data_IF_551717855549
#
_entry.id   IF_551717855549
#
_cell.length_a   1.000
_cell.length_b   1.000
_cell.length_c   1.000
_cell.angle_alpha   90.00
_cell.angle_beta   90.00
_cell.angle_gamma   90.00
#
_symmetry.space_group_name_H-M   'P 1'
#
loop_
_entity.id
_entity.type
_entity.pdbx_description
1 polymer ?
#
# COMPACT_ATOMS: atom_id res chain seq x y z
N UNK A 1 14.60 -39.36 25.59
CA UNK A 1 14.04 -38.45 24.58
C UNK A 1 14.03 -36.76 25.22
N UNK A 2 15.04 -36.67 26.20
CA UNK A 2 15.65 -35.19 26.73
C UNK A 2 16.55 -34.67 25.92
N UNK A 3 17.41 -35.18 25.10
CA UNK A 3 18.46 -34.75 24.79
C UNK A 3 17.97 -34.52 22.96
N UNK A 4 17.24 -34.92 22.51
CA UNK A 4 16.82 -34.24 21.10
C UNK A 4 16.07 -32.96 21.01
N UNK A 5 15.59 -32.34 21.99
CA UNK A 5 14.58 -31.12 22.55
C UNK A 5 16.04 -29.67 22.30
N UNK A 6 16.85 -30.27 23.15
CA UNK A 6 18.04 -29.45 23.90
C UNK A 6 18.66 -28.77 22.14
N UNK A 7 19.19 -30.30 21.50
CA UNK A 7 19.55 -30.03 20.20
C UNK A 7 18.71 -28.79 19.30
N UNK A 8 17.34 -29.40 18.93
CA UNK A 8 16.50 -28.12 18.28
C UNK A 8 16.23 -26.94 18.76
N UNK A 9 16.58 -26.42 20.19
CA UNK A 9 16.49 -25.06 20.51
C UNK A 9 17.91 -24.28 20.55
N UNK A 10 19.19 -25.46 20.65
CA UNK A 10 20.67 -24.81 20.09
C UNK A 10 20.39 -24.65 18.71
N UNK A 11 19.85 -25.18 17.85
CA UNK A 11 20.00 -24.69 16.13
C UNK A 11 18.97 -23.63 15.43
N UNK A 12 18.27 -23.31 16.27
CA UNK A 12 17.21 -22.41 16.60
C UNK A 12 17.34 -20.92 16.71
N UNK A 13 18.60 -20.88 17.88
CA UNK A 13 19.28 -19.61 17.88
C UNK A 13 19.84 -19.21 17.34
N UNK A 14 20.93 -19.78 16.69
CA UNK A 14 21.81 -19.86 15.88
C UNK A 14 21.34 -19.20 14.05
N UNK A 15 20.08 -19.10 13.83
CA UNK A 15 19.79 -18.89 12.53
C UNK A 15 19.24 -17.50 12.23
N UNK A 16 18.70 -17.13 13.83
CA UNK A 16 18.15 -15.89 14.09
C UNK A 16 19.38 -14.43 14.25
N UNK A 17 20.90 -15.17 14.03
CA UNK A 17 21.92 -14.22 13.98
C UNK A 17 22.56 -13.92 12.41
N UNK A 18 21.92 -14.30 11.65
CA UNK A 18 22.50 -14.56 9.97
C UNK A 18 21.76 -13.27 9.31
N UNK A 19 20.71 -12.73 9.88
CA UNK A 19 19.47 -11.09 9.06
C UNK A 19 20.36 -10.10 9.37
N UNK A 20 21.51 -9.53 9.90
CA UNK A 20 21.71 -8.39 10.25
C UNK A 20 22.77 -8.19 9.08
N UNK A 21 23.19 -8.14 8.18
CA UNK A 21 23.94 -7.97 6.93
C UNK A 21 22.85 -7.04 6.18
N UNK A 22 22.84 -5.94 6.28
CA UNK A 22 21.87 -4.61 5.51
C UNK A 22 23.57 -4.59 4.49
N UNK A 23 23.36 -5.31 3.43
CA UNK A 23 24.30 -5.20 1.74
C UNK A 23 23.46 -3.55 1.53
N UNK A 24 24.50 -2.60 1.41
CA UNK A 24 24.06 -1.34 0.75
C UNK A 24 25.45 -1.15 -0.59
N UNK A 25 24.72 -1.38 -1.44
CA UNK A 25 25.95 -1.21 -2.75
C UNK A 25 26.47 0.21 -2.46
N UNK A 26 27.51 0.22 -1.98
CA UNK A 26 28.48 1.47 -2.39
C UNK A 26 28.81 1.60 -3.84
N UNK A 27 28.13 2.27 -4.64
CA UNK A 27 28.41 2.64 -5.88
C UNK A 27 30.21 3.64 -5.65
N UNK A 28 30.77 2.73 -5.47
CA UNK A 28 32.08 3.40 -6.46
C UNK A 28 31.81 3.50 -7.82
N UNK A 29 31.61 4.12 -8.48
CA UNK A 29 32.14 4.14 -9.73
C UNK A 29 32.03 5.90 -10.57
N UNK A 30 32.79 6.35 -9.77
CA UNK A 30 33.17 7.69 -10.27
C UNK A 30 34.52 7.17 -11.41
N UNK A 31 34.62 7.13 -12.57
CA UNK A 31 34.93 7.04 -13.54
C UNK A 31 35.04 6.51 -15.00
N UNK A 32 33.96 7.05 -15.62
CA UNK A 32 33.32 6.51 -16.50
C UNK A 32 32.18 7.36 -17.28
N UNK A 33 31.79 8.41 -17.70
CA UNK A 33 31.10 9.64 -17.88
C UNK A 33 31.23 11.27 -18.19
N UNK A 34 32.61 11.10 -18.62
CA UNK A 34 33.15 12.54 -19.06
C UNK A 34 33.26 12.04 -20.12
N UNK A 35 32.58 12.02 -21.13
CA UNK A 35 32.22 11.48 -23.09
C UNK A 35 31.07 11.72 -23.76
N UNK A 36 29.80 12.29 -22.37
CA UNK A 36 28.59 12.45 -23.45
C UNK A 36 27.95 13.49 -22.91
N UNK A 37 29.11 14.82 -22.97
CA UNK A 37 28.73 16.48 -23.18
C UNK A 37 27.73 16.25 -24.74
N UNK A 38 26.77 16.13 -24.49
CA UNK A 38 25.57 16.28 -25.72
C UNK A 38 23.90 16.06 -24.99
N UNK A 39 23.63 16.57 -24.60
CA UNK A 39 22.01 17.58 -24.47
C UNK A 39 21.58 16.40 -23.66
N UNK A 40 22.08 16.06 -22.67
CA UNK A 40 21.05 15.23 -21.47
C UNK A 40 20.08 16.51 -21.30
N UNK A 41 19.02 16.71 -21.74
CA UNK A 41 17.49 17.64 -20.97
C UNK A 41 17.20 16.64 -19.68
N UNK A 42 17.47 17.71 -18.58
CA UNK A 42 17.20 17.28 -17.53
C UNK A 42 15.88 16.64 -17.61
N UNK A 43 15.17 15.39 -16.69
CA UNK A 43 13.65 14.98 -16.80
C UNK A 43 13.29 16.11 -16.16
N UNK A 44 12.18 16.92 -17.18
CA UNK A 44 11.29 17.69 -16.54
C UNK A 44 10.28 16.85 -15.42
N UNK A 45 10.82 16.48 -13.67
CA UNK A 45 10.06 16.09 -12.76
C UNK A 45 8.54 16.96 -12.90
N UNK A 46 7.70 16.02 -13.85
CA UNK A 46 6.33 17.20 -13.34
C UNK A 46 5.59 16.83 -12.67
N UNK A 47 5.18 17.79 -11.27
CA UNK A 47 4.54 17.68 -9.91
C UNK A 47 3.49 16.82 -10.44
N UNK A 48 3.44 15.64 -9.38
CA UNK A 48 2.21 14.78 -9.29
C UNK A 48 0.89 15.80 -9.33
N UNK A 49 0.32 16.03 -10.44
CA UNK A 49 -1.15 16.26 -10.41
C UNK A 49 -2.09 15.90 -9.25
N UNK A 50 -2.31 16.60 -8.48
CA UNK A 50 -3.22 16.43 -7.52
C UNK A 50 -4.71 16.44 -7.70
N UNK A 51 -5.41 15.10 -8.16
CA UNK A 51 -6.43 15.02 -8.40
C UNK A 51 -7.70 15.25 -7.33
N UNK A 52 -8.60 16.13 -7.80
CA UNK A 52 -9.76 16.26 -6.68
C UNK A 52 -10.21 15.14 -6.35
N UNK A 53 -10.04 14.90 -5.07
CA UNK A 53 -10.69 13.11 -4.28
C UNK A 53 -12.45 13.68 -4.69
N UNK A 54 -13.19 12.93 -4.86
CA UNK A 54 -14.48 13.26 -5.05
C UNK A 54 -15.42 12.55 -4.29
N UNK A 55 -16.29 13.31 -3.20
CA UNK A 55 -17.56 12.80 -2.52
C UNK A 55 -17.81 11.19 -2.78
N UNK A 56 -17.94 11.81 -3.94
CA UNK A 56 -18.94 10.26 -4.16
C UNK A 56 -18.61 9.55 -5.67
N UNK A 57 -18.40 8.25 -5.55
CA UNK A 57 -18.23 8.14 -7.08
C UNK A 57 -19.20 6.75 -7.38
N UNK A 58 -19.52 6.52 -8.30
CA UNK A 58 -20.10 5.26 -9.02
C UNK A 58 -19.03 4.24 -9.42
N UNK A 59 -18.78 2.49 -8.71
CA UNK A 59 -18.77 1.67 -9.02
C UNK A 59 -19.21 0.71 -9.00
N UNK A 60 -18.65 -0.52 -10.00
CA UNK A 60 -19.47 -1.68 -10.22
C UNK A 60 -19.13 -2.63 -9.10
N UNK A 61 -20.55 -3.02 -8.40
CA UNK A 61 -20.36 -4.17 -7.63
C UNK A 61 -19.57 -4.72 -7.17
N UNK A 62 -19.26 -5.59 -8.51
CA UNK A 62 -17.86 -7.00 -8.78
C UNK A 62 -16.65 -5.79 -8.22
N UNK A 63 -16.37 -4.93 -8.10
CA UNK A 63 -14.75 -4.19 -8.12
C UNK A 63 -15.25 -4.06 -6.35
N UNK A 64 -16.33 -3.98 -5.35
CA UNK A 64 -16.28 -3.55 -4.02
C UNK A 64 -16.04 -4.39 -3.31
N UNK A 65 -15.49 -4.65 -2.33
CA UNK A 65 -15.29 -4.98 -1.43
C UNK A 65 -16.21 -5.46 -0.30
N UNK A 66 -16.47 -6.44 0.21
CA UNK A 66 -17.93 -6.47 1.66
C UNK A 66 -17.07 -6.80 2.71
N UNK A 67 -17.04 -6.22 3.89
CA UNK A 67 -16.92 -6.37 5.20
C UNK A 67 -17.56 -7.73 5.71
N UNK A 68 -17.24 -8.21 6.67
CA UNK A 68 -17.87 -9.57 7.65
C UNK A 68 -19.34 -9.35 8.01
N UNK A 69 -19.51 -8.06 8.00
CA UNK A 69 -20.71 -7.63 8.48
C UNK A 69 -21.64 -7.34 6.79
N UNK A 70 -20.93 -7.84 6.25
CA UNK A 70 -22.13 -7.70 4.89
C UNK A 70 -21.58 -6.29 3.87
N UNK A 71 -21.36 -4.83 4.48
CA UNK A 71 -21.32 -3.49 4.03
C UNK A 71 -20.16 -3.63 2.80
N UNK A 72 -20.62 -2.64 1.64
CA UNK A 72 -19.75 -2.80 0.61
C UNK A 72 -18.81 -1.80 0.44
N UNK A 73 -17.37 -1.86 0.58
CA UNK A 73 -16.62 -0.56 -0.34
C UNK A 73 -15.84 -0.65 -0.70
N UNK A 74 -15.33 0.10 -1.56
CA UNK A 74 -14.55 0.84 -2.46
C UNK A 74 -13.16 1.26 -1.67
N UNK A 75 -12.03 1.17 -2.06
CA UNK A 75 -10.52 1.56 -2.14
C UNK A 75 -10.28 2.39 -3.35
N UNK A 76 -10.23 3.55 -3.26
CA UNK A 76 -9.89 4.49 -4.70
C UNK A 76 -8.62 5.36 -3.60
N UNK A 77 -7.52 5.19 -3.95
CA UNK A 77 -6.16 6.02 -3.63
C UNK A 77 -5.68 5.98 -2.10
N UNK A 78 -6.19 4.90 -1.70
CA UNK A 78 -5.98 4.95 -0.42
C UNK A 78 -7.21 5.45 0.83
N UNK A 79 -8.06 5.76 -0.21
CA UNK A 79 -9.31 6.55 0.53
C UNK A 79 -10.69 5.34 0.40
N UNK A 80 -11.32 4.93 1.61
CA UNK A 80 -12.12 4.42 1.26
C UNK A 80 -13.74 4.80 1.50
N UNK A 81 -14.50 4.39 -0.03
CA UNK A 81 -16.13 4.48 0.10
C UNK A 81 -16.52 3.45 0.44
N UNK A 82 -17.68 4.06 1.36
CA UNK A 82 -19.01 3.31 1.54
C UNK A 82 -19.86 2.87 0.73
N UNK A 83 -21.14 1.95 0.69
CA UNK A 83 -21.71 1.81 -0.76
C UNK A 83 -22.87 2.63 0.49
N UNK A 84 -23.96 3.32 -0.04
CA UNK A 84 -25.43 3.72 0.40
C UNK A 84 -26.02 2.93 -0.64
N UNK A 85 -27.23 2.41 0.53
CA UNK A 85 -28.75 1.63 -0.01
C UNK A 85 -29.02 2.67 -0.99
N UNK A 86 -29.68 3.75 -0.32
CA UNK A 86 -30.39 4.56 -0.88
C UNK A 86 -29.97 4.81 -2.53
N UNK A 87 -29.32 5.27 -2.76
CA UNK A 87 -28.75 5.35 -4.49
C UNK A 87 -27.93 4.46 -4.99
N UNK A 88 -27.52 3.33 -3.97
CA UNK A 88 -26.42 2.50 -4.69
C UNK A 88 -24.54 2.97 -4.96
N UNK A 89 -24.43 4.29 -4.59
CA UNK A 89 -23.28 5.29 -4.55
C UNK A 89 -22.08 4.84 -3.99
N UNK A 90 -20.89 4.98 -4.01
CA UNK A 90 -19.98 4.93 -3.21
C UNK A 90 -20.22 6.37 -2.45
N UNK A 91 -19.61 6.38 -1.02
CA UNK A 91 -19.73 7.72 -0.53
C UNK A 91 -18.14 7.98 0.11
N UNK A 92 -17.54 9.35 0.34
CA UNK A 92 -16.26 9.53 0.91
C UNK A 92 -16.67 9.03 2.53
N UNK A 93 -15.43 8.31 3.47
CA UNK A 93 -16.56 8.42 4.79
C UNK A 93 -16.07 10.22 5.53
N UNK A 94 -17.09 10.18 6.11
CA UNK A 94 -17.54 11.28 6.95
C UNK A 94 -18.34 11.04 8.50
N UNK A 95 -17.59 11.79 9.28
CA UNK A 95 -18.23 11.77 10.72
C UNK A 95 -19.74 11.55 10.90
N UNK A 96 -20.26 10.61 11.33
CA UNK A 96 -21.58 9.72 11.32
C UNK A 96 -22.37 9.05 9.88
N UNK A 97 -21.18 8.70 9.46
CA UNK A 97 -21.84 8.01 8.22
C UNK A 97 -22.89 6.60 8.59
N UNK A 98 -22.05 5.85 9.65
CA UNK A 98 -22.62 4.49 10.17
C UNK A 98 -23.79 5.04 10.75
N UNK A 99 -24.13 6.30 11.22
CA UNK A 99 -25.50 6.10 12.40
C UNK A 99 -26.87 6.80 11.07
N UNK A 100 -26.64 7.05 9.84
CA UNK A 100 -27.17 7.29 8.99
C UNK A 100 -27.85 5.98 8.19
N UNK A 101 -29.05 5.70 8.87
CA UNK A 101 -29.94 4.06 8.14
C UNK A 101 -29.44 3.85 6.34
N UNK A 102 -28.78 4.62 5.66
CA UNK A 102 -28.77 4.48 4.06
C UNK A 102 -27.38 3.84 3.99
N UNK A 103 -26.45 4.06 5.05
CA UNK A 103 -25.10 2.72 4.88
C UNK A 103 -25.13 1.71 6.74
N UNK A 104 -26.04 1.56 7.34
CA UNK A 104 -26.40 0.55 7.96
C UNK A 104 -26.92 -0.54 7.20
#
# INVERSE_FOLDING_TARGET
>A
MKNFASAFILLFCLTLAACSKKSVPTKEEKAAAEAAAAEAKKPVVRAPVKTPTPKSIVVSDAAAKKTTDGKSYYDLEGKRYWRSKKDGKYYLYYKGMFDNKDFQ
#
